data_IF_125325488860
#
_entry.id   IF_125325488860
#
_cell.length_a   1.000
_cell.length_b   1.000
_cell.length_c   1.000
_cell.angle_alpha   90.00
_cell.angle_beta   90.00
_cell.angle_gamma   90.00
#
_symmetry.space_group_name_H-M   'P 1'
#
loop_
_entity.id
_entity.type
_entity.pdbx_description
1 polymer ?
#
# COMPACT_ATOMS: atom_id res chain seq x y z
N UNK A 1 -32.17 10.27 15.79
CA UNK A 1 -31.42 9.20 15.14
C UNK A 1 -29.89 9.08 15.38
N UNK A 2 -28.95 10.26 15.25
CA UNK A 2 -27.82 10.75 16.19
C UNK A 2 -26.84 9.83 17.11
N UNK A 3 -28.27 10.24 18.36
CA UNK A 3 -27.80 9.54 19.92
C UNK A 3 -27.67 7.83 19.59
N UNK A 4 -28.79 7.60 18.54
CA UNK A 4 -28.36 5.96 18.81
C UNK A 4 -27.28 5.67 18.50
N UNK A 5 -27.10 6.12 17.45
CA UNK A 5 -25.88 5.59 16.25
C UNK A 5 -24.56 5.76 16.81
N UNK A 6 -24.67 7.01 17.82
CA UNK A 6 -23.42 7.22 19.18
C UNK A 6 -23.58 5.96 20.56
N UNK A 7 -24.38 5.76 20.91
CA UNK A 7 -24.31 4.50 21.30
C UNK A 7 -24.23 3.06 21.04
N UNK A 8 -24.36 3.10 19.62
CA UNK A 8 -23.71 1.91 19.19
C UNK A 8 -22.59 1.85 18.73
N UNK A 9 -21.75 3.16 18.38
CA UNK A 9 -20.21 2.85 18.19
C UNK A 9 -19.31 2.74 19.53
N UNK A 10 -20.23 3.28 20.64
CA UNK A 10 -19.37 2.85 21.78
C UNK A 10 -19.32 1.53 22.36
N UNK A 11 -20.28 0.63 21.93
CA UNK A 11 -20.31 -0.78 22.31
C UNK A 11 -19.21 -1.60 21.30
N UNK A 12 -18.51 -0.90 20.18
CA UNK A 12 -18.09 -2.04 19.92
C UNK A 12 -16.48 -1.02 19.12
N UNK A 13 -16.35 0.21 20.29
CA UNK A 13 -14.43 0.34 20.94
C UNK A 13 -13.99 -0.62 21.34
N UNK A 14 -13.02 -1.16 20.73
CA UNK A 14 -12.05 -1.79 21.66
C UNK A 14 -12.24 -1.37 23.03
N UNK A 15 -12.52 -2.21 23.99
CA UNK A 15 -12.41 -1.84 25.39
C UNK A 15 -11.77 -0.89 25.67
N UNK A 16 -11.83 0.34 26.62
CA UNK A 16 -11.12 1.09 26.90
C UNK A 16 -10.65 0.71 28.05
N UNK A 17 -9.47 -0.37 28.31
CA UNK A 17 -8.69 -0.62 29.12
C UNK A 17 -8.06 0.53 29.53
N UNK A 18 -8.39 0.94 30.42
CA UNK A 18 -7.68 2.92 31.40
C UNK A 18 -6.35 1.84 31.80
N UNK A 19 -5.52 1.52 30.78
CA UNK A 19 -4.39 0.67 31.81
C UNK A 19 -3.30 1.50 31.73
N UNK A 20 -3.30 2.29 32.87
CA UNK A 20 -2.10 3.22 33.85
C UNK A 20 -1.10 2.21 33.82
N UNK A 21 -0.10 2.36 33.29
CA UNK A 21 0.99 1.88 33.97
C UNK A 21 1.55 0.33 33.03
N UNK A 22 1.43 0.20 31.62
CA UNK A 22 1.88 -1.13 31.45
C UNK A 22 2.20 -0.34 29.80
N UNK A 23 3.78 -0.35 29.80
CA UNK A 23 4.41 0.16 28.42
C UNK A 23 3.99 -0.12 26.90
N UNK A 24 2.62 0.04 26.72
CA UNK A 24 1.46 -0.33 25.23
C UNK A 24 2.42 0.54 24.23
N UNK A 25 2.90 -0.07 23.39
CA UNK A 25 3.23 0.81 21.99
C UNK A 25 1.96 1.37 21.42
N UNK A 26 1.68 2.88 20.75
CA UNK A 26 0.61 3.02 20.15
C UNK A 26 0.83 2.60 19.11
N UNK A 27 1.89 2.55 18.96
CA UNK A 27 1.28 0.94 17.13
C UNK A 27 0.62 0.00 17.82
N UNK A 28 0.64 -0.36 18.60
CA UNK A 28 -0.17 -1.57 18.95
C UNK A 28 -2.01 -1.35 19.04
N UNK A 29 -1.73 -0.47 19.88
CA UNK A 29 -3.45 -0.11 19.84
C UNK A 29 -4.01 0.48 18.46
N UNK A 30 -3.56 1.38 17.65
CA UNK A 30 -3.99 1.81 15.96
C UNK A 30 -3.96 0.52 15.16
N UNK A 31 -3.19 -0.60 15.51
CA UNK A 31 -3.82 -1.38 14.99
C UNK A 31 -4.58 -2.61 15.03
N UNK A 32 -5.17 -2.41 16.45
CA UNK A 32 -6.71 -3.31 16.94
C UNK A 32 -7.56 -2.35 16.40
N UNK A 33 -7.78 -1.24 16.37
CA UNK A 33 -8.48 -0.15 15.41
C UNK A 33 -8.99 -0.66 13.67
N UNK A 34 -7.83 -0.49 13.35
CA UNK A 34 -7.45 -1.26 11.79
C UNK A 34 -8.11 -2.45 12.23
N UNK A 35 -8.02 -3.83 12.71
CA UNK A 35 -8.22 -4.81 12.51
C UNK A 35 -10.04 -4.70 13.17
N UNK A 36 -9.82 -3.86 13.61
CA UNK A 36 -11.66 -4.13 14.32
C UNK A 36 -12.79 -2.84 12.60
N UNK A 37 -11.53 -1.96 12.17
CA UNK A 37 -12.30 -1.62 10.73
C UNK A 37 -12.61 -2.33 9.67
N UNK A 38 -11.87 -3.56 9.83
CA UNK A 38 -11.63 -4.53 8.71
C UNK A 38 -12.26 -5.35 8.98
N UNK A 39 -12.68 -5.68 10.07
CA UNK A 39 -13.76 -6.97 10.40
C UNK A 39 -15.53 -6.26 10.65
N UNK A 40 -15.51 -5.00 11.07
CA UNK A 40 -16.60 -4.21 10.24
C UNK A 40 -16.63 -4.18 9.14
N UNK A 41 -15.46 -3.92 7.80
CA UNK A 41 -16.02 -3.96 6.44
C UNK A 41 -16.16 -5.14 5.90
N UNK A 42 -15.40 -6.33 6.68
CA UNK A 42 -15.97 -7.54 6.00
C UNK A 42 -17.60 -8.19 6.37
N UNK A 43 -18.07 -7.09 7.17
CA UNK A 43 -19.40 -7.24 7.57
C UNK A 43 -20.50 -6.10 6.92
N UNK A 44 -19.79 -5.47 5.65
CA UNK A 44 -20.65 -4.30 5.24
C UNK A 44 -20.88 -3.15 6.17
N UNK A 45 -20.38 -3.31 7.56
CA UNK A 45 -20.67 -2.26 8.31
C UNK A 45 -20.01 -0.98 8.14
N UNK A 46 -20.04 -0.28 6.82
CA UNK A 46 -19.35 0.42 6.34
C UNK A 46 -19.15 2.04 6.86
N UNK A 47 -20.11 2.84 7.65
CA UNK A 47 -19.91 3.40 9.08
C UNK A 47 -19.21 3.14 10.31
N UNK A 48 -19.37 1.86 10.36
CA UNK A 48 -18.84 1.58 12.00
C UNK A 48 -17.01 1.36 10.94
N UNK A 49 -17.03 0.66 9.91
CA UNK A 49 -15.54 0.42 9.52
C UNK A 49 -15.24 1.61 9.07
N UNK A 50 -15.32 3.24 8.61
CA UNK A 50 -15.28 4.21 8.67
C UNK A 50 -14.47 4.72 10.44
N UNK A 51 -15.36 5.02 10.82
CA UNK A 51 -14.96 5.49 12.48
C UNK A 51 -13.65 4.78 12.89
N UNK A 52 -13.51 3.40 12.92
CA UNK A 52 -12.63 2.86 13.14
C UNK A 52 -11.33 3.05 12.71
N UNK A 53 -11.19 2.97 11.07
CA UNK A 53 -9.74 3.59 10.45
C UNK A 53 -9.95 5.30 10.59
N UNK A 54 -10.89 5.74 11.31
CA UNK A 54 -10.02 7.38 11.85
C UNK A 54 -9.64 7.40 13.33
N UNK A 55 -10.22 6.87 13.66
CA UNK A 55 -9.24 6.20 15.24
C UNK A 55 -8.14 5.82 15.14
N UNK A 56 -7.68 4.50 14.38
CA UNK A 56 -6.53 4.08 13.93
C UNK A 56 -5.53 5.45 13.41
N UNK A 57 -6.28 5.90 12.47
CA UNK A 57 -4.83 7.10 11.79
C UNK A 57 -4.72 8.22 12.78
N UNK A 58 -5.55 8.76 13.91
CA UNK A 58 -5.57 9.40 14.81
C UNK A 58 -4.25 8.89 15.53
N UNK A 59 -4.35 8.31 16.02
CA UNK A 59 -3.29 7.33 16.79
C UNK A 59 -1.90 6.99 16.01
N UNK A 60 -1.74 6.88 15.14
CA UNK A 60 -0.56 6.70 13.95
C UNK A 60 0.06 7.87 14.39
N UNK A 61 -1.23 8.97 13.85
CA UNK A 61 -0.30 10.72 13.61
C UNK A 61 0.52 10.93 15.31
N UNK A 62 -0.16 10.24 16.28
CA UNK A 62 0.44 10.37 17.74
C UNK A 62 1.95 9.44 17.66
N UNK A 63 1.58 8.42 17.39
CA UNK A 63 2.78 7.68 17.39
C UNK A 63 3.75 8.20 16.74
N UNK A 64 3.55 8.73 15.35
CA UNK A 64 4.85 9.38 14.08
C UNK A 64 5.26 10.58 14.98
N UNK A 65 4.02 11.05 15.23
CA UNK A 65 4.40 12.65 16.47
C UNK A 65 5.54 12.33 17.47
N UNK A 66 5.42 11.50 18.20
CA UNK A 66 5.88 10.63 19.37
C UNK A 66 7.52 10.54 19.11
N UNK A 67 7.32 10.05 17.84
CA UNK A 67 8.59 9.24 17.43
C UNK A 67 9.86 10.61 16.94
N UNK A 68 9.66 11.55 16.69
CA UNK A 68 10.34 12.70 16.31
C UNK A 68 11.04 13.33 17.64
N UNK A 69 10.41 13.24 18.91
CA UNK A 69 10.95 13.57 20.18
C UNK A 69 11.99 12.95 20.54
N UNK A 70 12.32 11.47 20.46
CA UNK A 70 13.39 10.83 20.53
C UNK A 70 14.25 10.98 20.04
N UNK A 71 15.51 11.07 20.42
CA UNK A 71 16.77 10.62 20.28
C UNK A 71 17.44 9.87 19.03
N UNK A 72 18.25 10.10 17.92
CA UNK A 72 18.65 9.71 16.63
C UNK A 72 18.90 7.77 16.39
N UNK A 73 18.78 7.25 17.28
CA UNK A 73 18.71 5.92 17.94
C UNK A 73 17.92 4.97 16.53
N UNK A 74 16.83 4.94 17.15
CA UNK A 74 15.65 3.50 17.08
C UNK A 74 14.40 4.59 16.33
N UNK A 75 13.89 5.75 16.57
CA UNK A 75 12.87 6.44 16.00
C UNK A 75 12.62 5.92 14.51
N UNK A 76 13.18 5.53 13.58
CA UNK A 76 13.28 5.21 12.17
C UNK A 76 12.58 4.11 11.92
N UNK A 77 12.70 3.18 12.36
CA UNK A 77 11.68 1.70 11.60
C UNK A 77 10.04 2.05 12.68
N UNK A 78 9.83 2.08 13.69
CA UNK A 78 8.46 2.94 14.46
C UNK A 78 7.65 3.58 13.12
N UNK A 79 8.32 4.85 12.78
CA UNK A 79 7.99 6.00 12.02
C UNK A 79 7.67 5.11 10.56
N UNK A 80 8.50 4.14 10.18
CA UNK A 80 7.85 3.79 8.63
C UNK A 80 7.07 2.86 8.45
N UNK A 81 6.89 1.73 9.65
CA UNK A 81 5.61 1.32 10.37
C UNK A 81 4.49 2.02 10.27
N UNK A 82 4.24 2.89 11.03
CA UNK A 82 3.22 3.42 11.53
C UNK A 82 3.10 4.27 10.25
N UNK A 83 4.00 4.87 9.19
CA UNK A 83 3.43 5.57 8.17
C UNK A 83 2.39 4.82 6.94
N UNK A 84 3.56 3.47 7.11
CA UNK A 84 2.94 2.42 6.06
C UNK A 84 1.15 1.74 6.41
N UNK A 85 1.23 1.27 7.81
CA UNK A 85 -0.06 1.26 8.42
C UNK A 85 -1.21 2.70 7.99
N UNK A 86 -0.54 3.59 8.67
CA UNK A 86 -1.48 4.62 8.22
C UNK A 86 -1.84 4.60 6.59
N UNK A 87 -1.00 4.30 5.84
CA UNK A 87 -1.33 4.50 4.33
C UNK A 87 -2.30 3.26 3.38
N UNK A 88 -2.33 2.50 4.40
CA UNK A 88 -3.42 1.20 4.76
C UNK A 88 -4.48 1.38 5.01
N UNK A 89 -4.49 2.37 6.56
CA UNK A 89 -5.83 3.06 6.22
C UNK A 89 -6.63 3.48 5.73
N UNK A 90 -5.81 4.56 5.18
CA UNK A 90 -6.37 5.98 3.84
C UNK A 90 -6.43 4.82 3.21
N UNK A 91 -6.01 3.88 2.14
CA UNK A 91 -6.40 3.02 0.93
C UNK A 91 -7.80 2.29 1.28
N UNK A 92 -8.10 1.79 2.15
CA UNK A 92 -9.07 1.41 2.87
C UNK A 92 -10.17 1.94 2.57
N UNK A 93 -10.29 3.57 3.21
CA UNK A 93 -11.10 4.26 3.48
C UNK A 93 -11.61 4.77 2.26
N UNK A 94 -10.64 5.02 0.94
CA UNK A 94 -10.32 5.14 -0.14
C UNK A 94 -11.48 4.37 -0.70
N UNK A 95 -11.53 2.85 -0.65
CA UNK A 95 -12.40 1.85 -1.25
C UNK A 95 -13.48 1.91 -0.51
N UNK A 96 -14.17 2.38 0.17
CA UNK A 96 -15.45 2.15 1.25
C UNK A 96 -16.07 3.58 0.54
N UNK A 97 -15.28 4.58 0.58
CA UNK A 97 -15.93 5.51 -0.15
C UNK A 97 -16.21 6.14 -1.60
N UNK A 98 -15.34 5.11 -2.48
CA UNK A 98 -15.79 4.63 -3.47
C UNK A 98 -17.06 3.48 -3.90
N UNK A 99 -16.74 2.83 -3.20
CA UNK A 99 -18.13 1.69 -2.49
C UNK A 99 -19.62 2.23 -2.97
N UNK A 100 -19.25 3.69 -1.88
CA UNK A 100 -20.47 4.68 -1.50
C UNK A 100 -20.50 5.37 -2.51
N UNK A 101 -20.36 5.47 -3.48
CA UNK A 101 -20.25 6.27 -4.55
C UNK A 101 -19.76 7.79 -4.46
N UNK A 102 -19.03 7.90 -3.38
CA UNK A 102 -18.39 9.47 -2.55
C UNK A 102 -17.02 9.55 -3.46
N UNK A 103 -17.14 9.73 -5.24
CA UNK A 103 -15.59 9.69 -5.20
C UNK A 103 -14.78 10.67 -4.85
N UNK A 104 -15.09 12.17 -4.67
CA UNK A 104 -14.63 13.03 -4.00
C UNK A 104 -13.38 12.63 -3.18
N UNK A 105 -14.06 11.82 -1.54
CA UNK A 105 -13.78 11.48 -0.44
C UNK A 105 -12.41 10.14 -0.94
N UNK A 106 -13.23 9.29 -1.75
CA UNK A 106 -12.48 8.89 -1.97
C UNK A 106 -10.82 8.53 -3.13
N UNK A 107 -11.17 9.63 -3.85
CA UNK A 107 -10.04 10.58 -4.33
C UNK A 107 -9.11 11.20 -3.19
N UNK A 108 -9.32 11.92 -2.15
CA UNK A 108 -8.61 12.37 -1.21
C UNK A 108 -8.32 11.37 -0.30
N UNK A 109 -8.68 10.18 -0.33
CA UNK A 109 -8.41 9.07 0.69
C UNK A 109 -7.24 8.11 -0.19
N UNK A 110 -7.29 8.26 -1.05
CA UNK A 110 -6.42 7.92 -2.06
C UNK A 110 -4.87 8.59 -2.60
N UNK A 111 -5.17 9.64 -2.36
CA UNK A 111 -3.80 10.91 -1.95
C UNK A 111 -3.11 10.49 -0.75
N UNK A 112 -3.68 10.76 0.21
CA UNK A 112 -3.40 10.49 1.90
C UNK A 112 -2.52 9.78 1.60
N UNK A 113 -2.91 7.93 1.23
CA UNK A 113 -2.57 7.15 0.99
C UNK A 113 -1.34 7.17 0.12
N UNK A 114 -1.29 7.37 -0.63
CA UNK A 114 -0.05 7.74 -1.50
C UNK A 114 1.05 8.78 -0.50
N UNK A 115 0.82 9.96 -0.34
CA UNK A 115 1.99 10.57 0.23
C UNK A 115 2.58 9.24 1.47
N UNK A 116 2.01 9.23 2.17
CA UNK A 116 2.05 8.32 3.52
C UNK A 116 3.00 7.17 3.12
N UNK A 117 2.67 6.24 1.91
CA UNK A 117 3.77 5.65 1.34
C UNK A 117 4.78 6.30 0.18
N UNK A 118 4.95 7.06 -0.08
CA UNK A 118 6.16 7.63 -0.52
C UNK A 118 6.94 8.12 0.59
N UNK A 119 6.69 8.54 1.96
CA UNK A 119 7.18 9.00 2.88
C UNK A 119 7.95 7.79 3.51
N UNK A 120 7.08 6.82 3.62
CA UNK A 120 7.92 5.22 3.97
C UNK A 120 8.76 5.07 2.94
N UNK A 121 8.48 5.12 1.91
CA UNK A 121 9.65 4.79 0.82
C UNK A 121 10.83 5.66 1.23
N UNK A 122 10.57 6.55 0.98
CA UNK A 122 11.89 7.68 1.13
C UNK A 122 13.08 7.26 2.59
N UNK A 123 11.93 7.18 3.59
CA UNK A 123 12.54 6.44 5.22
C UNK A 123 13.22 5.62 4.65
N UNK A 124 12.62 4.34 3.91
CA UNK A 124 13.75 3.15 3.99
C UNK A 124 14.81 3.33 2.81
N UNK A 125 14.94 4.14 2.29
CA UNK A 125 15.66 3.92 1.05
C UNK A 125 16.23 4.62 2.16
N UNK A 126 16.53 5.94 2.54
CA UNK A 126 17.73 6.48 3.46
C UNK A 126 18.10 5.79 4.95
N UNK A 127 17.43 4.74 4.91
CA UNK A 127 17.99 3.38 6.23
C UNK A 127 18.73 3.00 4.75
N UNK A 128 18.18 2.47 3.95
CA UNK A 128 18.92 1.34 3.00
C UNK A 128 20.83 2.32 3.02
N UNK A 129 20.83 3.27 2.22
CA UNK A 129 21.48 4.37 2.65
C UNK A 129 22.92 4.15 3.55
N UNK A 130 22.18 4.27 5.14
CA UNK A 130 22.73 4.22 6.19
C UNK A 130 23.09 3.03 6.72
N UNK A 131 22.92 1.65 6.41
CA UNK A 131 23.12 0.43 6.62
C UNK A 131 22.77 -0.01 5.33
N UNK A 132 24.01 -0.10 4.47
CA UNK A 132 23.99 -1.22 3.09
C UNK A 132 24.01 -2.45 3.53
N UNK A 133 23.33 -3.23 2.81
CA UNK A 133 22.70 -4.61 2.72
C UNK A 133 24.43 -5.49 2.93
N UNK A 134 24.79 -6.78 3.26
CA UNK A 134 25.98 -7.15 3.29
C UNK A 134 25.40 -8.08 2.97
N UNK A 135 25.38 -8.91 1.22
CA UNK A 135 25.31 -10.54 1.01
C UNK A 135 26.56 -11.47 1.54
N UNK A 136 25.64 -11.90 2.29
CA UNK A 136 26.60 -13.09 3.15
C UNK A 136 26.47 -13.73 4.89
N UNK A 137 25.83 -12.17 5.63
CA UNK A 137 25.23 -12.65 6.70
C UNK A 137 23.92 -13.56 6.44
N UNK A 138 23.97 -15.10 6.90
CA UNK A 138 23.04 -15.83 6.23
C UNK A 138 21.66 -15.56 7.30
N UNK A 139 20.61 -14.79 6.08
CA UNK A 139 19.64 -14.65 6.39
C UNK A 139 18.83 -16.29 6.43
N UNK A 140 19.20 -17.17 7.28
CA UNK A 140 18.16 -18.48 7.80
C UNK A 140 17.02 -17.92 8.56
N UNK A 141 16.97 -17.05 9.40
CA UNK A 141 16.26 -16.13 9.96
C UNK A 141 15.00 -15.11 9.60
N UNK A 142 15.06 -15.38 7.98
CA UNK A 142 13.81 -14.75 7.47
C UNK A 142 12.74 -14.88 7.82
N UNK A 143 12.15 -14.63 9.46
CA UNK A 143 10.92 -14.63 9.48
C UNK A 143 10.54 -13.86 9.48
N UNK A 144 9.57 -13.19 8.45
CA UNK A 144 8.37 -12.18 8.76
C UNK A 144 7.90 -11.77 6.86
N UNK A 145 6.69 -11.20 6.99
CA UNK A 145 6.33 -11.18 5.79
C UNK A 145 6.94 -10.42 4.92
N UNK A 146 7.48 -9.96 3.69
CA UNK A 146 7.95 -9.32 2.96
C UNK A 146 6.93 -8.45 2.34
N UNK A 147 7.61 -6.76 2.68
CA UNK A 147 6.10 -6.16 2.57
C UNK A 147 6.92 -5.33 1.48
N UNK A 148 6.74 -5.22 0.23
CA UNK A 148 6.83 -4.09 -0.48
C UNK A 148 6.02 -3.03 -1.04
N UNK A 149 6.21 -1.57 -0.43
CA UNK A 149 6.22 -0.39 -0.31
C UNK A 149 5.85 -0.12 -2.21
N UNK A 150 6.76 -0.20 -2.62
CA UNK A 150 6.34 -0.18 -4.62
C UNK A 150 5.37 -0.39 -4.95
N UNK A 151 4.77 -1.66 -4.24
CA UNK A 151 4.05 -1.88 -4.72
C UNK A 151 2.42 -1.49 -4.37
N UNK A 152 2.50 -0.84 -2.64
CA UNK A 152 1.29 -0.06 -2.50
C UNK A 152 0.98 0.72 -3.18
N UNK A 153 2.22 1.48 -3.58
CA UNK A 153 2.31 3.07 -3.91
C UNK A 153 1.75 2.46 -5.64
N UNK A 154 1.88 2.02 -6.12
CA UNK A 154 1.45 1.11 -7.26
C UNK A 154 0.49 1.17 -7.91
N UNK A 155 -0.51 0.21 -6.56
CA UNK A 155 -1.73 -0.30 -6.32
C UNK A 155 -2.36 1.08 -6.30
N UNK A 156 -2.17 2.00 -5.48
CA UNK A 156 -2.56 3.16 -5.13
C UNK A 156 -2.68 4.13 -6.02
N UNK A 157 -1.82 4.32 -6.63
CA UNK A 157 -1.54 5.06 -8.23
C UNK A 157 -2.74 4.28 -8.90
N UNK A 158 -2.31 3.89 -9.52
CA UNK A 158 -3.68 2.88 -10.52
C UNK A 158 -4.67 3.19 -9.87
N UNK A 159 -5.27 2.75 -9.01
CA UNK A 159 -6.65 3.10 -8.51
C UNK A 159 -6.85 4.33 -8.77
N UNK A 160 -5.98 5.35 -8.08
CA UNK A 160 -6.49 6.83 -8.47
C UNK A 160 -6.79 7.22 -9.75
N UNK A 161 -5.86 6.74 -10.72
CA UNK A 161 -6.00 6.88 -11.86
C UNK A 161 -7.59 6.46 -12.44
N UNK A 162 -8.19 5.21 -12.46
CA UNK A 162 -9.93 5.22 -12.56
C UNK A 162 -10.75 5.96 -12.08
N UNK A 163 -10.05 7.17 -10.96
CA UNK A 163 -11.50 7.72 -9.97
C UNK A 163 -11.11 9.30 -10.89
N UNK A 164 -9.62 9.47 -11.92
CA UNK A 164 -9.61 10.97 -12.38
C UNK A 164 -10.34 11.05 -13.37
N UNK A 165 -10.71 12.39 -13.37
CA UNK A 165 -11.90 12.84 -14.50
C UNK A 165 -11.10 13.33 -15.89
N UNK A 166 -10.02 14.03 -15.43
CA UNK A 166 -9.01 14.37 -16.78
C UNK A 166 -7.86 13.57 -17.05
N UNK A 167 -7.81 12.79 -18.37
CA UNK A 167 -7.14 11.87 -18.41
C UNK A 167 -5.64 12.37 -18.42
N UNK A 168 -5.03 13.68 -18.63
CA UNK A 168 -3.92 13.95 -18.40
C UNK A 168 -3.94 13.24 -16.92
N UNK A 169 -4.34 13.59 -15.62
CA UNK A 169 -4.04 13.20 -14.17
C UNK A 169 -3.76 11.72 -14.29
N UNK A 170 -4.71 11.06 -15.16
CA UNK A 170 -5.03 9.50 -15.48
C UNK A 170 -3.56 8.81 -15.92
N UNK A 171 -3.37 9.77 -16.44
CA UNK A 171 -1.98 9.22 -17.59
C UNK A 171 -0.59 9.65 -16.94
N UNK A 172 -0.79 10.54 -15.82
CA UNK A 172 0.68 11.04 -15.11
C UNK A 172 0.83 9.98 -14.11
N UNK A 173 -0.59 9.23 -13.77
CA UNK A 173 -0.63 8.42 -12.55
C UNK A 173 -0.09 6.89 -12.80
N UNK A 174 -0.04 6.70 -14.19
CA UNK A 174 0.16 5.46 -15.02
C UNK A 174 1.68 5.52 -15.13
N UNK A 175 1.72 6.83 -15.62
CA UNK A 175 3.23 6.97 -16.21
C UNK A 175 4.18 6.73 -15.09
N UNK A 176 3.60 7.32 -13.82
CA UNK A 176 4.72 7.28 -12.59
C UNK A 176 4.41 5.85 -11.83
N UNK A 177 3.22 5.32 -12.20
CA UNK A 177 3.54 3.30 -11.60
C UNK A 177 4.49 3.32 -12.49
N UNK A 178 4.62 3.29 -13.63
CA UNK A 178 5.30 2.59 -14.30
C UNK A 178 7.06 2.88 -14.37
N UNK A 179 7.50 4.20 -13.59
CA UNK A 179 8.98 4.57 -13.47
C UNK A 179 8.67 4.08 -12.37
N UNK A 180 8.13 3.32 -11.27
CA UNK A 180 8.34 3.00 -9.75
C UNK A 180 8.57 1.25 -10.45
N UNK A 181 7.77 0.95 -11.09
CA UNK A 181 7.75 -0.60 -11.71
C UNK A 181 9.36 -0.81 -12.34
N UNK A 182 9.72 0.02 -12.92
CA UNK A 182 11.12 -0.50 -13.37
C UNK A 182 12.15 0.00 -12.48
N UNK A 183 11.94 0.93 -11.73
CA UNK A 183 12.77 1.35 -10.32
C UNK A 183 12.89 0.22 -9.04
N UNK A 184 11.71 -0.90 -8.99
CA UNK A 184 11.39 -1.39 -8.40
C UNK A 184 12.51 -3.23 -8.92
N UNK A 185 12.52 -3.30 -9.79
CA UNK A 185 13.58 -4.21 -10.03
C UNK A 185 15.59 -4.11 -9.36
N UNK A 186 15.34 -4.94 -8.49
CA UNK A 186 16.53 -4.92 -7.48
C UNK A 186 16.82 -5.73 -6.49
N UNK A 187 17.67 -6.30 -5.79
CA UNK A 187 17.51 -7.14 -5.02
C UNK A 187 18.14 -6.18 -3.27
N UNK A 188 16.82 -5.93 -3.20
CA UNK A 188 17.19 -5.04 -1.77
C UNK A 188 16.31 -5.72 -0.29
N UNK A 189 17.14 -5.57 0.62
CA UNK A 189 16.03 -5.83 1.83
C UNK A 189 16.25 -4.79 2.94
N UNK A 190 15.00 -4.15 3.85
CA UNK A 190 15.36 -3.48 4.73
C UNK A 190 14.41 -4.07 5.82
N UNK A 191 15.29 -4.39 7.09
CA UNK A 191 14.71 -5.15 8.38
C UNK A 191 13.98 -4.34 9.04
N UNK A 192 12.75 -4.38 9.57
CA UNK A 192 13.17 -3.14 10.39
C UNK A 192 12.05 -4.35 11.96
N UNK A 193 12.35 -4.17 12.83
CA UNK A 193 12.18 -4.55 14.26
C UNK A 193 11.38 -3.78 15.22
N UNK A 194 9.90 -4.32 15.50
CA UNK A 194 9.14 -3.53 16.52
C UNK A 194 8.73 -4.28 17.58
N UNK A 195 8.57 -3.95 18.20
CA UNK A 195 7.71 -4.38 19.79
C UNK A 195 6.91 -6.00 19.26
N UNK A 196 6.44 -5.72 18.06
CA UNK A 196 5.66 -6.58 18.03
C UNK A 196 5.80 -7.46 16.50
N UNK A 197 7.27 -7.74 16.51
CA UNK A 197 7.45 -8.45 15.57
C UNK A 197 8.70 -7.90 14.50
N UNK A 198 8.75 -8.63 13.69
CA UNK A 198 10.02 -8.31 12.59
C UNK A 198 8.87 -7.69 11.65
N UNK A 199 9.14 -6.64 10.57
CA UNK A 199 9.11 -6.13 9.18
C UNK A 199 9.96 -6.32 8.36
N UNK A 200 9.84 -7.01 7.32
CA UNK A 200 10.95 -7.24 6.22
C UNK A 200 10.33 -6.49 5.17
N UNK A 201 11.20 -4.91 4.70
CA UNK A 201 10.45 -4.23 3.25
C UNK A 201 11.36 -4.91 2.54
N UNK A 202 11.11 -5.18 1.07
CA UNK A 202 11.79 -6.32 -0.01
C UNK A 202 10.97 -5.44 -1.16
N UNK A 203 12.06 -5.76 -2.38
CA UNK A 203 11.55 -5.28 -3.96
C UNK A 203 10.17 -6.17 -3.91
N UNK A 204 9.63 -5.80 -4.87
CA UNK A 204 8.20 -5.97 -5.37
C UNK A 204 8.48 -7.97 -5.87
N UNK A 205 7.72 -8.52 -5.73
CA UNK A 205 8.14 -10.15 -6.98
C UNK A 205 8.07 -10.09 -8.39
N UNK A 206 8.91 -10.05 -9.07
CA UNK A 206 9.02 -10.08 -10.53
C UNK A 206 7.46 -10.68 -11.21
N UNK A 207 6.87 -11.69 -10.61
CA UNK A 207 5.98 -11.68 -11.36
C UNK A 207 4.49 -10.67 -11.03
N UNK A 208 4.74 -10.11 -9.76
CA UNK A 208 3.71 -8.74 -9.52
C UNK A 208 4.03 -7.48 -10.20
N UNK A 209 5.77 -7.57 -10.14
CA UNK A 209 6.18 -6.20 -11.39
C UNK A 209 5.20 -6.39 -12.60
N UNK A 210 5.23 -7.60 -13.41
CA UNK A 210 4.87 -7.80 -14.77
C UNK A 210 3.58 -7.66 -14.75
N UNK A 211 2.83 -7.84 -13.63
CA UNK A 211 1.37 -7.73 -13.66
C UNK A 211 1.24 -6.30 -13.86
N UNK A 212 1.69 -5.35 -13.08
CA UNK A 212 1.10 -4.30 -12.56
C UNK A 212 2.02 -3.04 -14.56
N UNK A 213 3.00 -3.57 -14.80
CA UNK A 213 3.41 -2.91 -16.45
C UNK A 213 2.08 -3.19 -16.79
N UNK A 214 2.10 -4.92 -17.12
CA UNK A 214 0.75 -4.71 -17.94
C UNK A 214 -0.18 -3.86 -18.02
N UNK A 215 -0.73 -3.47 -16.70
CA UNK A 215 -2.09 -2.96 -16.21
C UNK A 215 -1.82 -1.86 -16.43
N UNK A 216 -0.80 -0.93 -16.31
CA UNK A 216 -0.38 0.53 -16.65
C UNK A 216 -0.33 0.49 -18.32
N UNK A 217 0.24 -0.26 -18.71
CA UNK A 217 0.52 -0.12 -20.46
C UNK A 217 -0.56 -0.32 -20.89
N UNK A 218 -1.45 -0.78 -20.56
CA UNK A 218 -2.52 -0.89 -21.11
C UNK A 218 -3.64 0.26 -20.64
N UNK A 219 -3.57 0.65 -19.61
CA UNK A 219 -4.39 1.63 -19.70
C UNK A 219 -3.68 3.01 -19.91
N UNK A 220 -2.50 3.08 -19.97
CA UNK A 220 -1.75 4.47 -20.75
C UNK A 220 -2.38 4.25 -22.34
N UNK A 221 -2.59 3.22 -23.00
CA UNK A 221 -2.99 2.74 -24.52
C UNK A 221 -4.16 3.45 -24.64
N UNK A 222 -4.88 2.79 -23.66
CA UNK A 222 -6.63 2.80 -23.80
C UNK A 222 -6.55 4.75 -23.61
N UNK A 223 -6.30 5.55 -22.73
CA UNK A 223 -6.36 6.93 -22.35
C UNK A 223 -5.57 7.60 -23.42
N UNK A 224 -4.69 7.33 -23.72
CA UNK A 224 -4.05 8.03 -25.28
C UNK A 224 -4.84 7.87 -26.61
N UNK A 225 -5.20 6.57 -26.68
CA UNK A 225 -6.31 6.45 -27.96
C UNK A 225 -7.58 7.61 -27.56
N UNK A 226 -7.69 7.27 -26.37
CA UNK A 226 -9.40 8.09 -26.15
C UNK A 226 -9.05 9.90 -26.01
N UNK A 227 -7.35 10.59 -25.78
CA UNK A 227 -7.35 11.69 -25.73
C UNK A 227 -6.29 12.13 -27.89
N UNK A 228 -7.05 11.15 -28.48
CA UNK A 228 -6.39 10.77 -29.68
C UNK A 228 -4.99 10.69 -29.95
N UNK A 229 -4.01 10.77 -29.05
CA UNK A 229 -2.55 10.52 -28.81
C UNK A 229 -2.37 9.09 -29.41
N UNK A 230 -2.70 8.50 -30.81
CA UNK A 230 -2.17 8.10 -31.25
C UNK A 230 -0.83 7.18 -31.27
N UNK A 231 0.07 8.14 -31.76
CA UNK A 231 1.53 7.96 -31.83
C UNK A 231 1.78 7.52 -30.29
N UNK A 232 1.74 7.91 -29.14
CA UNK A 232 1.94 7.55 -27.85
C UNK A 232 1.37 6.01 -27.33
N UNK A 233 0.03 5.74 -27.72
CA UNK A 233 -0.81 4.74 -27.46
C UNK A 233 -0.76 3.27 -28.06
N UNK A 234 -0.17 3.59 -29.04
CA UNK A 234 0.31 2.28 -29.99
C UNK A 234 1.68 1.68 -29.60
N UNK A 235 2.44 2.30 -28.81
CA UNK A 235 4.08 1.90 -28.43
C UNK A 235 3.24 0.69 -26.62
N UNK A 236 2.35 1.96 -26.17
CA UNK A 236 2.33 1.21 -24.79
C UNK A 236 1.46 0.23 -24.79
N UNK A 237 0.36 -0.41 -25.87
CA UNK A 237 -0.19 -1.56 -26.24
C UNK A 237 1.01 -2.81 -26.63
N UNK A 238 2.13 -2.31 -27.88
CA UNK A 238 2.55 -3.30 -28.11
C UNK A 238 3.74 -3.90 -26.85
N UNK A 239 4.53 -2.99 -26.26
CA UNK A 239 4.90 -3.43 -24.84
C UNK A 239 4.32 -4.34 -23.58
N UNK A 240 2.89 -3.73 -23.52
CA UNK A 240 2.18 -5.04 -22.95
C UNK A 240 1.73 -5.94 -23.72
N UNK A 241 1.95 -6.29 -24.82
CA UNK A 241 1.47 -7.74 -25.57
C UNK A 241 2.86 -8.29 -25.59
N UNK A 242 3.89 -7.63 -25.72
CA UNK A 242 5.39 -8.33 -25.42
C UNK A 242 5.86 -8.83 -24.01
N UNK A 243 5.23 -8.48 -23.25
CA UNK A 243 5.68 -8.62 -21.72
C UNK A 243 4.44 -9.78 -21.35
N UNK A 244 3.21 -9.76 -22.03
CA UNK A 244 2.41 -10.98 -22.21
C UNK A 244 2.87 -12.28 -22.22
N UNK A 245 3.33 -11.74 -23.77
CA UNK A 245 4.29 -13.38 -24.55
C UNK A 245 5.42 -13.75 -23.75
N UNK A 246 6.00 -12.78 -23.20
CA UNK A 246 7.35 -13.33 -22.42
C UNK A 246 6.60 -14.07 -21.06
N UNK A 247 5.35 -13.94 -20.60
CA UNK A 247 4.88 -14.59 -19.29
C UNK A 247 4.26 -15.40 -19.76
N UNK A 248 3.78 -15.66 -20.71
CA UNK A 248 3.35 -17.21 -21.32
C UNK A 248 4.40 -18.32 -20.94
N UNK A 249 3.88 -19.43 -19.87
CA UNK A 249 5.01 -20.26 -20.11
C UNK A 249 5.21 -21.03 -21.15
N UNK A 250 6.29 -21.88 -21.81
CA UNK A 250 6.47 -22.19 -22.61
C UNK A 250 5.61 -23.41 -22.79
N UNK A 251 4.41 -23.54 -24.03
CA UNK A 251 3.44 -24.38 -23.74
C UNK A 251 5.04 -25.61 -23.91
N UNK A 252 5.00 -26.46 -22.90
CA UNK A 252 5.53 -27.70 -23.20
C UNK A 252 4.60 -28.44 -23.68
N UNK A 253 5.10 -28.92 -25.02
CA UNK A 253 4.59 -30.26 -25.41
C UNK A 253 3.32 -31.05 -25.09
N UNK A 254 1.85 -31.05 -24.90
CA UNK A 254 0.81 -31.92 -24.83
C UNK A 254 1.55 -33.24 -25.13
N UNK A 255 2.21 -33.72 -23.67
CA UNK A 255 2.17 -34.97 -24.07
C UNK A 255 1.56 -36.11 -24.90
N UNK A 256 1.81 -36.56 -26.12
CA UNK A 256 1.15 -37.60 -26.66
C UNK A 256 1.70 -38.67 -25.99
N UNK A 257 0.69 -38.48 -24.68
CA UNK A 257 0.60 -40.00 -24.61
C UNK A 257 -0.35 -41.14 -25.46
N UNK A 258 -0.24 -41.50 -26.51
CA UNK A 258 -0.94 -42.28 -27.64
C UNK A 258 -0.25 -43.65 -27.24
N UNK A 259 -0.68 -44.16 -26.12
CA UNK A 259 -0.76 -45.84 -25.55
C UNK A 259 -2.02 -46.26 -26.18
#
# INVERSE_FOLDING_TARGET
MVLATMKQQQQYAPKETIMEGGGESWSHRAMEWSHAASRHLQKDRLEDSIYAYHQALEIYQRAMSSHNTGGAGDAGSDTVISLCNAGSCWRNLGAIHRKRKSIAKAMESWKHAEELYRHGRDKVLQQRQRYPYQPGEEDEDREGPVVSLDAYLVETLQTRATLETRPKDAIDCHEEALDLLLESSGDWHVRLTETMGTVVFGPMEQSRIMEHLIISLQALGSLYLATGAYQDGLPAFEDALERLRQNIPPQGRLGTNVA
#
